data_IF_281753037559
#
_entry.id   IF_281753037559
#
_cell.length_a   1.000
_cell.length_b   1.000
_cell.length_c   1.000
_cell.angle_alpha   90.00
_cell.angle_beta   90.00
_cell.angle_gamma   90.00
#
_symmetry.space_group_name_H-M   'P 1'
#
loop_
_entity.id
_entity.type
_entity.pdbx_description
1 polymer ?
#
# COMPACT_ATOMS: atom_id res chain seq x y z
N UNK A 1 -1.31 -16.48 18.26
CA UNK A 1 0.05 -15.29 17.75
C UNK A 1 0.05 -14.73 19.11
N UNK A 2 1.46 -14.50 19.82
CA UNK A 2 1.84 -13.66 20.66
C UNK A 2 1.83 -11.96 20.06
N UNK A 3 1.15 -11.34 21.16
CA UNK A 3 0.85 -9.75 21.19
C UNK A 3 2.43 -9.08 20.39
N UNK A 4 3.60 -9.92 20.86
CA UNK A 4 4.77 -9.26 21.20
C UNK A 4 5.39 -9.68 19.24
N UNK A 5 4.76 -10.92 18.59
CA UNK A 5 4.97 -11.20 16.89
C UNK A 5 3.94 -10.21 16.46
N UNK A 6 2.66 -10.10 16.94
CA UNK A 6 1.93 -8.88 16.57
C UNK A 6 2.64 -7.30 16.25
N UNK A 7 3.40 -6.88 17.56
CA UNK A 7 3.96 -6.00 17.03
C UNK A 7 4.93 -5.61 16.39
N UNK A 8 6.05 -6.66 16.58
CA UNK A 8 7.11 -6.74 15.61
C UNK A 8 6.49 -6.99 14.11
N UNK A 9 5.66 -7.50 13.52
CA UNK A 9 4.80 -7.37 12.71
C UNK A 9 4.50 -6.31 12.04
N UNK A 10 3.89 -5.41 12.78
CA UNK A 10 3.50 -4.16 12.86
C UNK A 10 4.76 -3.06 12.47
N UNK A 11 5.72 -3.45 13.28
CA UNK A 11 7.02 -2.57 13.48
C UNK A 11 8.07 -2.30 12.18
N UNK A 12 7.80 -3.46 12.04
CA UNK A 12 8.67 -4.59 10.65
C UNK A 12 7.64 -3.33 9.20
N UNK A 13 6.67 -3.20 9.39
CA UNK A 13 6.24 -3.48 8.38
C UNK A 13 5.60 -1.79 8.00
N UNK A 14 5.57 -0.95 8.99
CA UNK A 14 5.75 0.47 9.33
C UNK A 14 7.26 1.16 8.55
N UNK A 15 8.36 -0.15 9.34
CA UNK A 15 9.62 0.67 8.90
C UNK A 15 9.83 0.24 7.34
N UNK A 16 9.30 -0.48 6.53
CA UNK A 16 9.47 -0.86 5.27
C UNK A 16 8.46 -0.14 4.84
N UNK A 17 7.58 0.73 5.23
CA UNK A 17 6.45 1.72 4.23
C UNK A 17 7.54 3.09 4.34
N UNK A 18 7.78 3.04 5.72
CA UNK A 18 8.97 4.41 5.81
C UNK A 18 10.05 4.41 5.21
N UNK A 19 10.85 3.11 4.86
CA UNK A 19 11.90 2.92 4.20
C UNK A 19 11.77 2.81 2.71
N UNK A 20 10.71 2.42 1.80
CA UNK A 20 10.45 2.62 0.63
C UNK A 20 9.80 4.07 0.36
N UNK A 21 9.18 4.70 1.14
CA UNK A 21 8.99 6.47 0.86
C UNK A 21 10.27 6.61 0.72
N UNK A 22 10.86 7.05 1.58
CA UNK A 22 12.20 8.27 1.94
C UNK A 22 13.44 7.32 0.35
N UNK A 23 13.27 6.16 0.35
CA UNK A 23 14.02 5.52 -0.88
C UNK A 23 13.16 6.27 -2.32
N UNK A 24 11.77 6.11 -2.45
CA UNK A 24 11.26 6.57 -3.54
C UNK A 24 11.38 7.82 -4.05
N UNK A 25 10.50 8.85 -3.10
CA UNK A 25 10.19 10.34 -3.01
C UNK A 25 11.15 11.11 -3.30
N UNK A 26 13.17 10.79 -2.88
CA UNK A 26 13.89 11.71 -3.50
C UNK A 26 13.90 11.44 -4.78
N UNK A 27 14.08 10.38 -5.22
CA UNK A 27 14.27 9.87 -6.91
C UNK A 27 13.65 10.20 -7.58
N UNK A 28 11.76 10.24 -7.09
CA UNK A 28 10.82 11.04 -7.73
C UNK A 28 10.69 12.16 -8.19
N UNK A 29 11.08 13.34 -7.10
CA UNK A 29 11.55 14.43 -6.98
C UNK A 29 12.03 15.31 -8.06
N UNK A 30 13.37 14.81 -7.33
CA UNK A 30 14.40 15.29 -8.36
C UNK A 30 14.56 14.74 -9.91
N UNK A 31 13.84 13.43 -10.16
CA UNK A 31 13.62 13.69 -11.39
C UNK A 31 12.86 14.39 -12.38
N UNK A 32 11.72 14.57 -11.56
CA UNK A 32 10.41 15.00 -12.47
C UNK A 32 9.83 16.39 -12.21
N UNK A 33 10.65 17.37 -11.29
CA UNK A 33 10.31 18.65 -10.78
C UNK A 33 10.03 19.46 -12.23
N UNK A 34 10.86 18.98 -13.16
CA UNK A 34 10.82 20.11 -14.25
C UNK A 34 10.70 19.74 -15.60
N UNK A 35 9.77 18.15 -15.83
CA UNK A 35 9.62 17.66 -17.13
C UNK A 35 7.80 17.90 -16.96
N UNK A 36 7.44 18.03 -18.23
CA UNK A 36 6.37 17.68 -19.32
C UNK A 36 5.85 16.12 -18.82
N UNK A 37 4.68 15.51 -18.70
CA UNK A 37 4.39 14.41 -18.50
C UNK A 37 4.52 13.53 -19.72
N UNK A 38 5.21 12.85 -20.08
CA UNK A 38 5.89 11.62 -20.94
C UNK A 38 5.42 10.46 -20.36
N UNK A 39 4.93 9.41 -21.24
CA UNK A 39 5.14 8.01 -20.98
C UNK A 39 6.28 7.35 -20.79
N UNK A 40 6.89 7.49 -19.47
CA UNK A 40 8.62 7.24 -20.15
C UNK A 40 8.98 6.69 -18.08
N UNK A 41 9.88 6.18 -18.15
CA UNK A 41 9.94 5.13 -16.98
C UNK A 41 9.63 6.24 -15.76
N UNK A 42 9.97 7.11 -15.79
CA UNK A 42 9.32 7.98 -14.50
C UNK A 42 8.36 8.25 -14.28
N UNK A 43 7.57 7.93 -14.94
CA UNK A 43 5.98 8.73 -14.43
C UNK A 43 5.14 6.74 -14.08
N UNK A 44 6.03 6.19 -14.60
CA UNK A 44 5.79 4.63 -14.04
C UNK A 44 6.03 4.41 -12.59
N UNK A 45 7.55 4.99 -11.98
CA UNK A 45 7.91 5.13 -10.93
C UNK A 45 6.79 6.02 -10.25
N UNK A 46 6.43 7.23 -10.38
CA UNK A 46 5.29 7.81 -10.21
C UNK A 46 3.96 6.87 -9.31
N UNK A 47 3.80 5.60 -9.84
CA UNK A 47 2.58 5.15 -9.54
C UNK A 47 2.83 4.63 -8.61
N UNK A 48 4.50 4.53 -7.71
CA UNK A 48 4.35 3.82 -6.36
C UNK A 48 3.57 4.71 -5.34
N UNK A 49 3.02 5.98 -5.66
CA UNK A 49 2.66 6.48 -4.20
C UNK A 49 1.67 5.87 -3.96
N UNK A 50 0.89 5.32 -4.77
CA UNK A 50 -0.62 4.90 -4.51
C UNK A 50 -0.26 3.50 -3.64
N UNK A 51 0.85 2.85 -4.20
CA UNK A 51 1.06 1.47 -3.81
C UNK A 51 1.42 2.08 -2.22
N UNK A 52 2.20 3.07 -1.68
CA UNK A 52 2.70 3.37 -0.34
C UNK A 52 1.51 3.63 0.35
N UNK A 53 -0.06 4.49 -0.17
CA UNK A 53 -0.85 4.90 0.11
C UNK A 53 -2.18 3.29 0.47
N UNK A 54 -1.54 2.36 -0.13
CA UNK A 54 -2.35 1.55 0.15
C UNK A 54 -1.64 0.86 1.10
N UNK A 55 -0.84 0.51 1.00
CA UNK A 55 0.50 0.06 2.38
C UNK A 55 0.31 0.41 3.46
N UNK A 56 -0.03 1.91 3.94
CA UNK A 56 -0.21 2.51 4.67
C UNK A 56 -1.80 2.15 5.71
N UNK A 57 -2.62 2.26 4.51
CA UNK A 57 -4.10 2.31 5.14
C UNK A 57 -3.77 0.81 5.44
N UNK A 58 -3.37 -0.52 4.86
CA UNK A 58 -3.73 -1.93 5.14
C UNK A 58 -2.87 -2.26 6.31
N UNK A 59 -1.83 -1.34 7.18
CA UNK A 59 -1.33 -1.55 8.38
C UNK A 59 -2.24 -1.03 9.60
N UNK A 60 -2.53 0.18 9.01
CA UNK A 60 -3.24 0.76 9.99
C UNK A 60 -4.78 0.32 10.32
N UNK A 61 -5.33 -0.59 9.31
CA UNK A 61 -6.04 -1.54 9.25
C UNK A 61 -5.55 -2.78 10.15
N UNK A 62 -4.72 -3.15 10.06
CA UNK A 62 -4.35 -4.57 10.13
C UNK A 62 -4.00 -4.30 12.00
N UNK A 63 -3.68 -3.16 12.34
CA UNK A 63 -3.29 -3.08 13.52
C UNK A 63 -5.02 -2.91 14.89
N UNK A 64 -6.03 -2.43 13.68
CA UNK A 64 -7.16 -2.60 15.12
C UNK A 64 -7.96 -3.97 14.61
N UNK A 65 -7.47 -4.89 13.78
CA UNK A 65 -7.95 -6.03 13.58
C UNK A 65 -7.61 -7.28 14.90
N UNK A 66 -8.48 -8.18 15.27
CA UNK A 66 -8.01 -9.33 16.48
C UNK A 66 -7.28 -9.97 15.83
N UNK A 67 -7.46 -10.55 14.39
CA UNK A 67 -6.27 -11.64 13.80
C UNK A 67 -5.78 -10.31 12.97
N UNK A 68 -4.91 -11.25 12.00
CA UNK A 68 -4.22 -10.84 11.16
C UNK A 68 -4.78 -11.56 9.97
N UNK A 69 -5.13 -10.45 9.01
CA UNK A 69 -5.42 -10.88 7.65
C UNK A 69 -5.07 -10.59 6.34
N UNK A 70 -5.31 -11.81 6.21
CA UNK A 70 -4.04 -12.28 4.79
C UNK A 70 -4.77 -11.61 3.53
N UNK A 71 -6.09 -11.31 3.60
CA UNK A 71 -6.21 -10.50 2.04
C UNK A 71 -6.11 -9.32 2.32
N UNK A 72 -5.76 -8.77 3.28
CA UNK A 72 -5.08 -7.58 3.30
C UNK A 72 -3.37 -7.47 3.15
N UNK A 73 -2.75 -8.35 3.05
CA UNK A 73 -1.45 -8.77 2.52
C UNK A 73 -1.38 -9.34 1.16
N UNK A 74 -2.35 -9.94 0.74
CA UNK A 74 -2.63 -11.03 -0.59
C UNK A 74 -2.84 -9.34 -1.59
N UNK A 75 -3.32 -8.07 -1.32
CA UNK A 75 -3.55 -7.11 -1.71
C UNK A 75 -2.74 -5.90 -1.75
N UNK A 76 -2.10 -6.07 -1.37
CA UNK A 76 -0.87 -5.02 -0.96
C UNK A 76 0.53 -5.94 -1.96
N UNK A 77 0.51 -7.38 -2.09
CA UNK A 77 1.28 -8.24 -2.48
C UNK A 77 0.73 -8.24 -4.11
N UNK A 78 -0.32 -8.22 -4.34
CA UNK A 78 -1.00 -8.07 -5.59
C UNK A 78 -0.82 -6.26 -6.63
N UNK A 79 -0.91 -5.73 -5.62
CA UNK A 79 -0.51 -4.56 -6.24
C UNK A 79 0.85 -3.90 -6.69
N UNK A 80 2.26 -4.45 -5.94
CA UNK A 80 3.57 -4.59 -5.83
C UNK A 80 3.80 -5.70 -6.98
N UNK A 81 3.44 -7.05 -6.98
CA UNK A 81 3.96 -7.66 -8.23
C UNK A 81 3.25 -6.87 -9.24
N UNK A 82 1.96 -5.85 -9.66
CA UNK A 82 1.50 -5.64 -11.00
C UNK A 82 2.62 -4.61 -10.90
N UNK A 83 2.77 -3.63 -10.68
CA UNK A 83 3.81 -2.72 -10.89
C UNK A 83 5.37 -3.02 -10.92
N UNK A 84 5.74 -4.33 -10.23
CA UNK A 84 6.95 -4.86 -10.97
C UNK A 84 6.70 -5.56 -12.40
N UNK A 85 5.60 -6.07 -12.18
CA UNK A 85 5.28 -6.53 -13.91
C UNK A 85 5.32 -5.08 -15.38
N UNK A 86 4.72 -3.95 -14.57
CA UNK A 86 4.81 -2.81 -15.17
C UNK A 86 6.10 -2.20 -15.69
N UNK A 87 7.23 -2.67 -14.61
CA UNK A 87 8.46 -2.46 -14.92
C UNK A 87 9.20 -3.48 -15.59
N UNK A 88 9.35 -4.63 -15.86
CA UNK A 88 9.76 -5.44 -16.98
C UNK A 88 9.61 -5.69 -18.05
N UNK A 89 7.65 -5.14 -18.32
CA UNK A 89 7.37 -4.99 -19.81
C UNK A 89 7.09 -3.72 -19.76
N UNK A 90 8.28 -3.18 -19.55
CA UNK A 90 8.34 -1.39 -19.87
C UNK A 90 9.06 -1.52 -21.99
N UNK A 91 9.26 -2.35 -21.92
CA UNK A 91 9.65 -2.27 -23.15
C UNK A 91 8.59 -2.32 -24.34
N UNK A 92 7.69 -3.57 -23.86
CA UNK A 92 6.12 -3.80 -24.47
C UNK A 92 5.29 -2.88 -23.91
N UNK A 93 5.26 -2.01 -24.64
CA UNK A 93 4.51 -0.65 -24.28
C UNK A 93 2.76 -1.29 -24.24
N UNK A 94 2.34 -2.35 -24.54
CA UNK A 94 0.89 -2.38 -24.52
C UNK A 94 0.44 -3.06 -23.11
N UNK A 95 1.69 -3.81 -22.78
CA UNK A 95 1.62 -4.82 -21.54
C UNK A 95 2.06 -3.88 -20.45
N UNK A 96 3.06 -3.11 -20.60
CA UNK A 96 3.58 -1.81 -19.85
C UNK A 96 1.78 -0.90 -19.07
N UNK A 97 1.71 -0.81 -19.68
CA UNK A 97 0.43 -0.11 -20.24
C UNK A 97 -0.94 -0.77 -18.78
N UNK A 98 -1.01 -1.96 -19.49
CA UNK A 98 -1.74 -3.34 -18.84
C UNK A 98 -1.66 -2.66 -17.19
N UNK A 99 -0.42 -3.32 -17.12
CA UNK A 99 -0.01 -3.67 -15.84
C UNK A 99 0.16 -2.41 -14.96
N UNK A 100 0.66 -1.24 -15.31
CA UNK A 100 0.36 -0.19 -14.73
C UNK A 100 -1.25 0.67 -14.38
N UNK A 101 -2.01 0.45 -15.46
CA UNK A 101 -3.30 0.50 -14.75
C UNK A 101 -4.15 -0.55 -14.22
N UNK A 102 -3.55 -1.73 -13.94
CA UNK A 102 -4.25 -2.70 -13.05
C UNK A 102 -3.57 -2.74 -11.74
N UNK A 103 -2.25 -2.20 -11.73
CA UNK A 103 -1.07 -1.88 -10.27
C UNK A 103 -2.03 -0.57 -10.01
N UNK A 104 -2.87 0.64 -10.64
CA UNK A 104 -3.83 1.83 -10.27
C UNK A 104 -5.12 1.52 -9.43
N UNK A 105 -5.17 0.47 -11.08
CA UNK A 105 -6.73 -0.19 -10.07
C UNK A 105 -6.89 -1.03 -9.28
N UNK A 106 -5.68 -1.96 -8.39
CA UNK A 106 -5.64 -2.40 -7.53
C UNK A 106 -5.66 -1.63 -5.87
N UNK A 107 -4.48 -0.70 -6.22
CA UNK A 107 -4.46 0.76 -5.42
C UNK A 107 -5.60 1.01 -5.11
N UNK A 108 -5.96 1.64 -6.13
CA UNK A 108 -7.58 2.37 -5.84
C UNK A 108 -8.23 1.83 -4.95
N UNK A 109 -8.57 0.46 -5.37
CA UNK A 109 -9.93 -0.19 -5.04
C UNK A 109 -9.60 -1.24 -3.23
N UNK A 110 -8.60 -0.93 -3.21
CA UNK A 110 -7.76 -1.87 -2.27
C UNK A 110 -7.76 -0.41 -1.08
N UNK A 111 -7.75 0.74 -1.57
CA UNK A 111 -7.81 1.60 -0.63
C UNK A 111 -8.81 1.72 -0.28
N UNK A 112 -10.21 2.12 -0.93
CA UNK A 112 -11.42 2.23 -1.05
C UNK A 112 -12.07 1.11 -0.07
N UNK A 113 -11.73 -0.32 -0.18
CA UNK A 113 -12.39 -1.51 0.62
C UNK A 113 -11.36 -1.28 2.11
N UNK A 114 -10.32 -0.66 2.39
CA UNK A 114 -9.54 -0.38 3.19
C UNK A 114 -10.15 0.97 4.24
N UNK A 115 -10.62 1.66 3.92
CA UNK A 115 -11.24 3.07 4.72
C UNK A 115 -12.57 2.48 4.82
N UNK A 116 -13.84 1.54 3.88
CA UNK A 116 -14.77 1.52 3.87
C UNK A 116 -14.79 0.35 5.55
N UNK A 117 -13.38 -0.80 5.67
CA UNK A 117 -14.11 -1.12 6.62
C UNK A 117 -13.02 -0.71 7.63
N UNK A 118 -12.32 0.19 7.92
CA UNK A 118 -12.04 1.03 8.88
C UNK A 118 -12.78 0.97 9.94
N UNK A 119 -13.83 1.97 9.51
CA UNK A 119 -14.96 2.20 10.31
C UNK A 119 -15.09 1.74 11.19
N UNK A 120 -15.82 0.47 10.51
CA UNK A 120 -16.44 -0.64 11.24
C UNK A 120 -15.33 -1.54 12.45
N UNK A 121 -13.93 -1.92 11.80
CA UNK A 121 -13.27 -2.39 12.92
C UNK A 121 -12.82 -0.83 14.12
N UNK A 122 -12.67 0.03 13.95
CA UNK A 122 -12.42 0.95 14.76
C UNK A 122 -13.61 1.10 15.41
N UNK A 123 -14.64 1.47 15.44
CA UNK A 123 -15.95 1.60 16.00
C UNK A 123 -15.90 -0.03 17.21
N UNK A 124 -15.50 -1.17 16.64
CA UNK A 124 -15.64 -2.28 17.61
C UNK A 124 -14.34 -2.38 17.96
N UNK A 125 -13.78 -1.92 17.48
CA UNK A 125 -12.30 -1.87 18.66
C UNK A 125 -12.77 -0.64 20.16
N UNK A 126 -12.87 0.28 19.66
CA UNK A 126 -13.91 0.91 20.76
C UNK A 126 -14.55 0.75 21.40
N UNK A 127 -15.64 0.33 21.13
CA UNK A 127 -16.78 -0.79 21.57
C UNK A 127 -15.89 -2.01 23.10
N UNK A 128 -14.95 -2.54 22.16
CA UNK A 128 -14.49 -3.76 23.39
C UNK A 128 -13.23 -2.42 24.22
N UNK A 129 -12.84 -1.71 23.86
CA UNK A 129 -11.92 -1.19 25.14
C UNK A 129 -12.95 -0.61 25.94
N UNK A 130 -13.88 0.38 25.65
CA UNK A 130 -14.87 0.93 27.06
C UNK A 130 -15.51 -0.22 27.53
N UNK A 131 -15.73 -1.29 27.19
CA UNK A 131 -16.32 -2.11 27.93
C UNK A 131 -14.89 -3.30 28.75
N UNK A 132 -13.60 -2.90 28.55
CA UNK A 132 -12.42 -3.18 29.24
C UNK A 132 -12.61 -2.54 30.28
N UNK A 133 -12.75 -1.12 30.60
CA UNK A 133 -12.45 -0.02 31.07
C UNK A 133 -13.86 0.10 32.27
N UNK A 134 -15.18 -0.53 31.93
CA UNK A 134 -15.91 -0.31 32.74
C UNK A 134 -15.50 -1.33 33.85
#
# INVERSE_FOLDING_TARGET
>A
MSRFLQSLGLASYVLLAIGALLWWAPHFFAANLHLLPRLDYRYMAATGIPLALLLISAAARQSLMARFSLVLVLMVVAAALSLMLGFLSFDYLKQGVFFCALHLAICALGLLFNLSRYRKELAAWEKRQAALNA
#
